data_IF_805742229568
#
_entry.id   IF_805742229568
#
_cell.length_a   1.000
_cell.length_b   1.000
_cell.length_c   1.000
_cell.angle_alpha   90.00
_cell.angle_beta   90.00
_cell.angle_gamma   90.00
#
_symmetry.space_group_name_H-M   'P 1'
#
loop_
_entity.id
_entity.type
_entity.pdbx_description
1 polymer ?
#
# COMPACT_ATOMS: atom_id res chain seq x y z
N UNK A 1 -21.84 -7.03 15.18
CA UNK A 1 -21.88 -6.76 14.21
C UNK A 1 -20.65 -6.07 14.00
N UNK A 2 -20.31 -6.15 12.61
CA UNK A 2 -18.80 -5.72 12.17
C UNK A 2 -19.16 -4.54 11.88
N UNK A 3 -18.29 -3.39 12.82
CA UNK A 3 -17.80 -1.97 12.95
C UNK A 3 -16.87 -1.69 11.61
N UNK A 4 -17.36 -1.34 10.89
CA UNK A 4 -16.39 -0.47 10.17
C UNK A 4 -15.13 0.34 10.67
N UNK A 5 -13.97 0.41 10.22
CA UNK A 5 -12.89 0.94 10.99
C UNK A 5 -13.17 2.64 10.09
N UNK A 6 -13.41 3.60 10.96
CA UNK A 6 -13.74 5.17 10.62
C UNK A 6 -13.06 5.51 9.33
N UNK A 7 -12.12 5.07 8.68
CA UNK A 7 -11.56 5.30 7.66
C UNK A 7 -12.28 4.91 6.86
N UNK A 8 -13.43 3.68 6.78
CA UNK A 8 -13.75 3.21 5.83
C UNK A 8 -15.11 3.05 5.59
N UNK A 9 -15.63 3.46 4.60
CA UNK A 9 -17.18 3.71 4.46
C UNK A 9 -17.66 2.37 3.90
N UNK A 10 -17.33 1.46 3.39
CA UNK A 10 -18.38 0.11 2.69
C UNK A 10 -16.82 -0.97 3.23
N UNK A 11 -18.00 -1.82 3.45
CA UNK A 11 -17.12 -3.25 3.74
C UNK A 11 -16.70 -3.89 2.77
N UNK A 12 -16.94 -3.51 1.38
CA UNK A 12 -16.24 -4.26 0.37
C UNK A 12 -15.05 -3.80 0.14
N UNK A 13 -15.09 -2.68 0.44
CA UNK A 13 -13.90 -1.69 0.31
C UNK A 13 -12.52 -1.72 1.39
N UNK A 14 -13.40 -2.51 2.56
CA UNK A 14 -12.61 -3.41 3.67
C UNK A 14 -11.64 -3.83 3.07
N UNK A 15 -12.80 -5.27 2.61
CA UNK A 15 -12.41 -6.82 2.02
C UNK A 15 -11.01 -6.17 1.08
N UNK A 16 -11.41 -5.69 0.11
CA UNK A 16 -10.16 -5.38 -0.88
C UNK A 16 -8.74 -4.47 -0.45
N UNK A 17 -9.30 -3.41 0.56
CA UNK A 17 -8.01 -3.34 0.84
C UNK A 17 -6.94 -3.95 1.85
N UNK A 18 -7.83 -5.13 2.87
CA UNK A 18 -7.18 -6.08 3.73
C UNK A 18 -6.92 -7.09 2.64
N UNK A 19 -7.12 -7.78 1.31
CA UNK A 19 -6.44 -8.23 0.51
C UNK A 19 -5.54 -8.10 -0.10
N UNK A 20 -5.45 -6.76 -0.47
CA UNK A 20 -3.90 -6.52 -1.30
C UNK A 20 -3.16 -6.09 -0.10
N UNK A 21 -3.75 -5.98 1.30
CA UNK A 21 -2.44 -5.65 1.96
C UNK A 21 -1.98 -6.99 2.25
N UNK A 22 -2.79 -7.97 2.40
CA UNK A 22 -2.13 -9.48 2.81
C UNK A 22 -1.44 -9.88 1.43
N UNK A 23 -1.43 -9.82 0.48
CA UNK A 23 -0.59 -10.34 -0.81
C UNK A 23 0.79 -9.59 -0.47
N UNK A 24 0.61 -8.18 0.01
CA UNK A 24 2.06 -7.47 0.20
C UNK A 24 2.94 -8.15 1.15
N UNK A 25 2.65 -8.69 2.56
CA UNK A 25 2.76 -9.24 3.51
C UNK A 25 3.39 -10.98 3.22
N UNK A 26 2.35 -11.75 2.62
CA UNK A 26 2.75 -13.11 1.68
C UNK A 26 3.82 -12.53 0.88
N UNK A 27 3.87 -11.76 0.47
CA UNK A 27 5.45 -11.08 -0.32
C UNK A 27 6.52 -10.49 0.45
N UNK A 28 6.56 -10.76 1.57
CA UNK A 28 7.45 -10.47 2.81
C UNK A 28 7.81 -9.18 3.25
N UNK A 29 6.29 -8.53 2.77
CA UNK A 29 6.61 -6.83 2.75
C UNK A 29 6.57 -7.28 4.50
N UNK A 30 6.82 -5.72 5.43
CA UNK A 30 7.24 -6.31 7.03
C UNK A 30 5.68 -5.57 7.18
N UNK A 31 5.69 -6.40 8.71
CA UNK A 31 4.19 -5.79 9.20
C UNK A 31 4.09 -4.13 9.87
N UNK A 32 3.54 -3.58 10.10
CA UNK A 32 3.33 -2.31 10.36
C UNK A 32 2.87 -2.14 11.82
N UNK A 33 2.06 -2.73 12.40
CA UNK A 33 1.79 -3.86 13.40
C UNK A 33 2.00 -4.65 14.12
N UNK A 34 2.69 -4.69 15.50
CA UNK A 34 2.87 -6.33 15.92
C UNK A 34 1.41 -6.60 16.64
N UNK A 35 0.88 -7.79 15.57
CA UNK A 35 -0.09 -8.23 15.91
C UNK A 35 0.13 -10.03 16.19
N UNK A 36 -1.00 -10.26 17.72
CA UNK A 36 -0.75 -11.34 17.98
C UNK A 36 -1.28 -12.22 16.94
N UNK A 37 -2.12 -11.90 15.58
CA UNK A 37 -1.95 -12.82 14.51
C UNK A 37 -1.01 -13.87 13.57
N UNK A 38 -0.33 -14.46 13.65
CA UNK A 38 0.20 -14.85 12.43
C UNK A 38 -0.20 -14.88 10.74
N UNK A 39 -1.46 -15.18 10.90
CA UNK A 39 -2.20 -15.08 9.68
C UNK A 39 -2.36 -13.83 8.44
N UNK A 40 -2.00 -13.65 7.23
CA UNK A 40 -1.15 -12.67 7.39
C UNK A 40 -2.78 -11.40 6.97
N UNK A 41 -3.79 -12.04 6.47
CA UNK A 41 -5.04 -11.58 6.56
C UNK A 41 -5.73 -10.87 7.82
N UNK A 42 -5.32 -11.41 9.21
CA UNK A 42 -5.75 -10.91 10.02
C UNK A 42 -4.92 -9.44 10.72
N UNK A 43 -3.67 -9.32 10.62
CA UNK A 43 -2.86 -8.65 10.63
C UNK A 43 -2.87 -7.73 10.16
N UNK A 44 -3.53 -7.63 8.34
CA UNK A 44 -3.60 -6.88 7.24
C UNK A 44 -4.97 -5.99 7.78
N UNK A 45 -6.51 -6.75 8.49
CA UNK A 45 -7.01 -6.56 9.34
C UNK A 45 -6.79 -5.39 10.40
N UNK A 46 -6.42 -5.69 11.09
CA UNK A 46 -5.97 -4.82 12.40
C UNK A 46 -4.84 -3.65 11.80
N UNK A 47 -3.89 -3.97 10.73
CA UNK A 47 -3.16 -2.53 10.14
C UNK A 47 -4.62 -1.67 9.55
N UNK A 48 -5.70 -2.12 8.95
CA UNK A 48 -6.28 -0.79 8.15
C UNK A 48 -7.01 -0.71 9.43
N UNK A 49 -7.60 -1.36 10.53
CA UNK A 49 -8.16 -0.74 11.62
C UNK A 49 -7.79 0.04 12.51
N UNK A 50 -6.25 -0.01 12.17
CA UNK A 50 -5.49 1.16 13.08
C UNK A 50 -5.27 1.96 12.17
N UNK A 51 -5.67 2.17 10.96
CA UNK A 51 -5.60 3.45 9.71
C UNK A 51 -3.81 2.95 9.62
N UNK A 52 -2.94 2.64 9.43
CA UNK A 52 -1.80 2.43 8.86
C UNK A 52 -1.05 1.81 7.52
N UNK A 53 -2.63 1.83 6.65
CA UNK A 53 -2.84 1.34 5.52
C UNK A 53 -3.30 2.20 4.80
N UNK A 54 -2.21 3.13 3.83
CA UNK A 54 -2.59 4.03 3.23
C UNK A 54 -3.16 3.00 1.78
N UNK A 55 -4.47 3.95 1.07
CA UNK A 55 -5.25 3.31 -0.19
C UNK A 55 -5.41 4.55 -0.56
N UNK A 56 -5.49 4.42 -2.21
CA UNK A 56 -6.47 5.48 -2.83
C UNK A 56 -6.65 4.65 -4.38
N UNK A 57 -8.23 5.29 -4.43
CA UNK A 57 -9.09 5.04 -5.88
C UNK A 57 -8.40 5.59 -6.90
N UNK A 58 -7.89 5.02 -7.78
CA UNK A 58 -7.66 5.80 -9.03
C UNK A 58 -6.60 6.37 -9.12
N UNK A 59 -5.58 6.32 -8.60
CA UNK A 59 -4.02 6.94 -8.63
C UNK A 59 -3.28 6.22 -9.25
N UNK A 60 -2.71 6.63 -10.72
CA UNK A 60 -1.57 6.52 -11.00
C UNK A 60 -0.50 5.33 -10.18
N UNK A 61 0.24 4.48 -10.33
CA UNK A 61 1.18 4.54 -9.66
C UNK A 61 2.41 5.27 -9.06
N UNK A 62 2.42 5.70 -8.09
CA UNK A 62 3.62 6.63 -7.81
C UNK A 62 4.86 6.11 -8.55
N UNK A 63 4.92 6.82 -9.69
CA UNK A 63 6.26 6.77 -10.58
C UNK A 63 7.14 7.51 -9.62
N UNK A 64 7.82 6.43 -9.02
CA UNK A 64 8.72 6.85 -8.52
C UNK A 64 9.48 7.75 -9.61
N UNK A 65 9.57 8.91 -9.40
CA UNK A 65 10.33 9.96 -10.24
C UNK A 65 11.53 9.78 -10.27
N UNK A 66 12.09 9.05 -10.51
CA UNK A 66 13.72 8.81 -10.38
C UNK A 66 13.82 10.14 -11.93
N UNK A 67 14.71 10.74 -11.86
CA UNK A 67 15.31 11.83 -12.61
C UNK A 67 15.81 11.32 -13.24
N UNK A 68 15.16 11.40 -14.58
CA UNK A 68 16.00 10.90 -16.03
C UNK A 68 17.55 11.59 -16.16
N UNK A 69 18.27 10.83 -16.06
CA UNK A 69 20.14 11.13 -16.08
C UNK A 69 19.86 12.27 -17.69
N UNK A 70 19.72 13.67 -17.54
CA UNK A 70 19.76 14.36 -18.37
C UNK A 70 21.28 14.01 -19.35
N UNK A 71 20.91 13.27 -20.40
CA UNK A 71 22.37 13.22 -21.44
C UNK A 71 22.94 14.58 -21.71
N UNK A 72 24.20 15.01 -21.26
CA UNK A 72 24.49 15.91 -21.95
C UNK A 72 24.87 16.08 -23.29
N UNK A 73 23.87 17.02 -24.10
CA UNK A 73 23.85 17.00 -25.17
C UNK A 73 25.57 17.21 -25.84
N UNK A 74 25.66 16.31 -26.79
CA UNK A 74 27.02 16.36 -27.19
C UNK A 74 27.68 18.06 -27.56
N UNK A 75 28.10 18.33 -27.07
CA UNK A 75 29.24 19.92 -27.61
C UNK A 75 30.19 19.16 -28.78
N UNK A 76 29.55 18.84 -29.57
CA UNK A 76 31.14 18.84 -31.12
C UNK A 76 30.48 19.87 -31.71
N UNK A 77 31.75 20.94 -31.82
CA UNK A 77 32.35 20.71 -32.39
C UNK A 77 33.20 20.88 -33.63
N UNK A 78 32.53 21.58 -34.35
CA UNK A 78 33.49 21.99 -35.62
C UNK A 78 33.14 23.16 -36.28
#
# INVERSE_FOLDING_TARGET
MTDLPPNIESKFRLVHIAARRAEQLIQGARPKLESRHVKPTRVALDEVGADLVRWQIGGAPATEEAPLPEDPLPTAGD
#
